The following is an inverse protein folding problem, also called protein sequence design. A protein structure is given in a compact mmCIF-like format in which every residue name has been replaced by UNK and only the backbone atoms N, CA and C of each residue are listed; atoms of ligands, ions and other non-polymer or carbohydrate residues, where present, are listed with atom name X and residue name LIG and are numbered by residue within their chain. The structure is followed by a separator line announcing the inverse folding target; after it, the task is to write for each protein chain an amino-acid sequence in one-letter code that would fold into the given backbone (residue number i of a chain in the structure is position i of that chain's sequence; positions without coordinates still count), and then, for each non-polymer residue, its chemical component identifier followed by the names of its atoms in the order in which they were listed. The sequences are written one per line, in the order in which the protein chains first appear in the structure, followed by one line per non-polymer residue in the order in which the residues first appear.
data_IF_287197061708
#
_entry.id   IF_287197061708
#
_cell.length_a   1.000
_cell.length_b   1.000
_cell.length_c   1.000
_cell.angle_alpha   90.00
_cell.angle_beta   90.00
_cell.angle_gamma   90.00
#
_symmetry.space_group_name_H-M   'P 1'
#
loop_
_entity.id
_entity.type
_entity.pdbx_description
1 polymer ?
#
# COMPACT_ATOMS: atom_id res chain seq x y z
N UNK A 1 -22.36 -15.23 13.97
CA UNK A 1 -23.21 -14.51 12.77
C UNK A 1 -23.46 -13.10 12.71
N UNK A 2 -24.11 -13.22 13.93
CA UNK A 2 -24.92 -11.38 14.54
C UNK A 2 -23.52 -10.49 14.73
N UNK A 3 -22.32 -11.31 15.32
CA UNK A 3 -20.74 -10.47 15.37
C UNK A 3 -19.99 -9.95 13.97
N UNK A 4 -20.50 -10.77 13.06
CA UNK A 4 -20.29 -10.47 11.52
C UNK A 4 -20.83 -8.94 11.07
N UNK A 5 -22.22 -9.72 10.85
CA UNK A 5 -23.42 -8.36 10.75
C UNK A 5 -23.03 -7.15 11.20
N UNK A 6 -22.80 -6.68 12.66
CA UNK A 6 -22.57 -5.68 13.38
C UNK A 6 -21.45 -5.16 13.05
N UNK A 7 -20.16 -5.56 12.69
CA UNK A 7 -18.95 -5.27 12.00
C UNK A 7 -19.24 -5.18 10.74
N UNK A 8 -20.01 -5.48 10.01
CA UNK A 8 -19.98 -5.01 8.44
C UNK A 8 -21.32 -3.63 8.72
N UNK A 9 -22.14 -3.59 9.39
CA UNK A 9 -22.96 -2.36 9.36
C UNK A 9 -22.11 -0.98 9.98
N UNK A 10 -21.46 -1.42 11.13
CA UNK A 10 -20.41 -0.35 11.73
C UNK A 10 -19.35 -0.12 10.50
N UNK A 11 -18.57 -0.71 10.10
CA UNK A 11 -17.39 -0.22 8.77
C UNK A 11 -18.69 0.36 8.03
N UNK A 12 -19.86 -0.06 7.75
CA UNK A 12 -20.60 0.97 6.39
C UNK A 12 -21.04 2.24 7.36
N UNK A 13 -21.37 2.05 8.43
CA UNK A 13 -21.89 3.44 9.03
C UNK A 13 -20.27 4.61 9.03
N UNK A 14 -19.43 4.09 9.60
CA UNK A 14 -17.97 4.68 9.26
C UNK A 14 -17.67 5.01 7.96
N UNK A 15 -17.79 4.24 7.14
CA UNK A 15 -18.04 5.19 5.67
C UNK A 15 -18.97 6.18 5.53
N UNK A 16 -19.89 5.89 5.41
CA UNK A 16 -21.03 7.49 5.00
C UNK A 16 -20.74 8.20 6.14
N UNK A 17 -20.57 8.02 7.31
CA UNK A 17 -19.85 9.02 8.40
C UNK A 17 -18.49 10.12 7.56
N UNK A 18 -17.64 9.19 7.20
CA UNK A 18 -16.32 10.01 6.51
C UNK A 18 -16.96 10.46 5.39
N UNK A 19 -18.11 9.88 4.37
CA UNK A 19 -18.86 10.53 2.87
C UNK A 19 -18.85 11.95 3.02
N UNK A 20 -19.72 12.18 4.43
CA UNK A 20 -20.65 13.43 5.15
C UNK A 20 -19.37 14.04 5.68
N UNK A 21 -18.25 13.57 6.34
CA UNK A 21 -17.24 14.91 6.89
C UNK A 21 -16.49 14.64 5.75
N UNK A 22 -16.20 14.09 4.66
CA UNK A 22 -15.81 14.38 3.48
C UNK A 22 -16.08 15.86 2.77
N UNK A 23 -17.36 15.51 2.50
CA UNK A 23 -18.15 16.22 1.51
C UNK A 23 -17.70 17.90 1.20
N UNK A 24 -17.80 18.61 2.40
CA UNK A 24 -17.06 20.19 2.16
C UNK A 24 -15.92 20.53 1.93
N UNK A 25 -14.77 19.15 2.13
CA UNK A 25 -13.63 18.85 1.18
C UNK A 25 -13.94 18.94 -0.63
N UNK A 26 -14.75 18.63 -0.77
CA UNK A 26 -15.42 18.57 -2.24
C UNK A 26 -15.47 19.95 -2.86
N UNK A 27 -15.49 20.98 -2.14
CA UNK A 27 -15.50 22.19 -2.46
C UNK A 27 -14.16 23.18 -2.53
N UNK A 28 -13.24 22.30 -1.84
CA UNK A 28 -12.04 22.67 -1.88
C UNK A 28 -11.02 23.39 -3.47
N UNK A 29 -10.60 24.19 -3.47
CA UNK A 29 -9.81 24.60 -4.84
C UNK A 29 -8.36 23.75 -4.92
N UNK A 30 -7.96 23.94 -3.44
CA UNK A 30 -6.81 23.20 -4.03
C UNK A 30 -6.74 21.72 -4.04
N UNK A 31 -6.75 21.16 -5.39
CA UNK A 31 -6.14 19.37 -5.16
C UNK A 31 -5.48 18.81 -4.62
N UNK A 32 -4.20 19.36 -4.35
CA UNK A 32 -3.18 18.47 -2.95
C UNK A 32 -4.02 18.44 -2.08
N UNK A 33 -4.50 19.57 -1.48
CA UNK A 33 -5.30 19.21 0.00
C UNK A 33 -6.04 18.32 -0.22
N UNK A 34 -6.87 18.00 -1.01
CA UNK A 34 -7.93 17.31 -1.34
C UNK A 34 -7.65 15.74 -1.46
N UNK A 35 -6.38 15.46 -2.51
CA UNK A 35 -5.66 14.48 -2.26
C UNK A 35 -5.10 13.65 -0.77
N UNK A 36 -4.39 15.00 -0.16
CA UNK A 36 -4.07 14.30 1.21
C UNK A 36 -4.80 13.77 2.37
N UNK A 37 -5.91 15.24 2.67
CA UNK A 37 -7.52 14.57 3.12
C UNK A 37 -8.06 13.26 2.71
N UNK A 38 -8.27 12.83 1.47
CA UNK A 38 -8.55 11.73 1.45
C UNK A 38 -7.80 10.22 1.79
N UNK A 39 -6.08 11.08 1.68
CA UNK A 39 -5.58 9.62 1.70
C UNK A 39 -5.62 9.66 3.76
N UNK A 40 -5.42 10.84 4.14
CA UNK A 40 -5.57 10.76 5.77
C UNK A 40 -6.70 10.06 6.76
N UNK A 41 -7.82 10.13 5.93
CA UNK A 41 -9.20 9.63 5.84
C UNK A 41 -9.07 7.97 5.69
N UNK A 42 -8.58 7.72 4.69
CA UNK A 42 -8.00 6.38 4.56
C UNK A 42 -7.78 5.61 5.62
N UNK A 43 -6.52 6.22 6.03
CA UNK A 43 -5.29 6.18 7.20
C UNK A 43 -6.06 5.59 8.30
N UNK A 44 -7.19 6.57 8.89
CA UNK A 44 -7.82 7.07 9.98
C UNK A 44 -8.99 5.60 9.70
N UNK A 45 -9.49 5.61 8.99
CA UNK A 45 -10.13 4.49 8.67
C UNK A 45 -9.51 2.95 9.02
N UNK A 46 -8.22 3.08 8.59
CA UNK A 46 -7.57 1.64 8.61
C UNK A 46 -7.30 1.48 9.70
N UNK A 47 -6.54 2.17 10.44
CA UNK A 47 -6.25 2.72 12.16
C UNK A 47 -7.58 1.96 12.69
N UNK A 48 -8.79 2.77 12.49
CA UNK A 48 -10.09 2.02 13.31
C UNK A 48 -10.61 0.52 12.85
N UNK A 49 -10.23 0.19 11.84
CA UNK A 49 -10.07 -0.97 11.34
C UNK A 49 -9.63 -2.43 12.34
N UNK A 50 -8.04 -2.05 12.48
CA UNK A 50 -7.49 -2.99 12.94
C UNK A 50 -8.18 -3.07 14.69
N UNK A 51 -7.91 -1.62 14.87
CA UNK A 51 -8.05 -1.36 16.12
C UNK A 51 -9.86 -2.71 17.02
N UNK A 52 -10.36 -2.27 16.00
CA UNK A 52 -12.00 -3.03 15.85
C UNK A 52 -11.96 -4.47 16.35
N UNK A 53 -10.94 -4.98 15.08
CA UNK A 53 -10.60 -6.39 14.96
C UNK A 53 -9.28 -6.66 16.13
N UNK A 54 -9.53 -6.30 16.51
CA UNK A 54 -7.69 -6.20 18.29
C UNK A 54 -6.33 -7.01 17.30
N UNK A 55 -6.07 -6.03 15.75
CA UNK A 55 -5.11 -6.65 15.19
C UNK A 55 -4.03 -6.02 15.59
N UNK A 56 -2.86 -6.54 15.87
CA UNK A 56 -1.68 -5.98 16.98
C UNK A 56 -0.96 -5.65 16.05
N UNK A 57 -0.07 -4.75 15.60
CA UNK A 57 0.76 -5.10 14.47
C UNK A 57 2.27 -4.35 15.24
N UNK A 58 3.31 -5.10 14.77
CA UNK A 58 4.68 -4.93 15.58
C UNK A 58 5.66 -4.79 14.49
N UNK A 59 6.32 -3.43 14.53
CA UNK A 59 7.38 -2.88 13.21
C UNK A 59 8.60 -2.80 13.92
N UNK A 60 9.11 -3.40 12.98
CA UNK A 60 10.37 -3.69 12.96
C UNK A 60 11.45 -2.87 12.03
N UNK A 61 12.45 -2.15 12.37
CA UNK A 61 13.70 -1.95 11.90
C UNK A 61 14.55 -2.68 11.85
N UNK A 62 15.01 -2.86 10.15
CA UNK A 62 17.04 -3.30 10.53
C UNK A 62 17.61 -2.22 9.64
N UNK A 63 19.11 -2.66 10.03
CA UNK A 63 19.91 -2.04 9.99
C UNK A 63 20.25 -0.29 10.28
N UNK A 64 19.86 -0.27 11.71
CA UNK A 64 19.33 0.73 12.30
C UNK A 64 18.94 1.93 11.64
N UNK A 65 17.51 1.77 10.71
CA UNK A 65 17.19 2.41 9.82
C UNK A 65 16.02 2.62 10.40
N UNK A 66 15.53 4.12 10.29
CA UNK A 66 14.43 4.44 11.32
C UNK A 66 13.37 5.34 10.35
N UNK A 67 12.31 5.05 9.74
CA UNK A 67 11.46 5.59 8.60
C UNK A 67 11.16 7.24 9.06
N UNK A 68 11.04 7.60 10.21
CA UNK A 68 11.00 9.38 10.76
C UNK A 68 12.37 10.02 10.19
N UNK A 69 13.54 9.37 10.11
CA UNK A 69 14.83 9.95 9.15
C UNK A 69 14.56 10.29 7.91
N UNK A 70 14.08 9.43 6.99
CA UNK A 70 13.60 9.37 6.04
C UNK A 70 13.11 11.25 5.52
N UNK A 71 13.79 11.59 4.74
CA UNK A 71 13.44 13.46 3.74
C UNK A 71 12.29 13.02 3.11
N UNK A 72 11.08 13.25 3.67
CA UNK A 72 9.82 13.73 3.27
C UNK A 72 9.53 14.17 1.80
N UNK A 73 10.52 14.96 1.23
CA UNK A 73 11.01 15.36 -0.38
C UNK A 73 11.48 14.86 -1.29
N UNK A 74 12.02 13.69 -0.87
CA UNK A 74 12.36 12.35 -1.84
C UNK A 74 11.27 11.75 -2.24
N UNK A 75 11.07 11.36 -3.86
CA UNK A 75 10.84 10.20 -4.50
C UNK A 75 10.81 8.71 -3.65
N UNK A 76 9.77 8.09 -3.06
CA UNK A 76 9.65 7.14 -2.52
C UNK A 76 8.60 6.09 -3.13
N UNK A 77 9.33 4.76 -3.39
CA UNK A 77 8.50 4.15 -3.35
C UNK A 77 8.28 2.58 -2.53
N UNK A 78 7.68 2.22 -1.88
CA UNK A 78 7.13 0.72 -0.86
C UNK A 78 7.65 -0.13 -1.67
N UNK A 79 8.38 -1.13 -1.63
CA UNK A 79 7.89 -2.36 -2.04
C UNK A 79 7.52 -3.24 -1.29
N UNK A 80 6.31 -4.08 -0.72
CA UNK A 80 6.22 -4.84 -0.71
C UNK A 80 5.53 -6.42 -0.66
N UNK A 81 5.82 -7.37 0.21
CA UNK A 81 4.94 -8.58 -0.20
C UNK A 81 3.79 -8.75 -0.21
N UNK A 82 2.59 -9.04 -0.43
CA UNK A 82 1.08 -9.29 -0.48
C UNK A 82 0.39 -10.63 -0.10
N UNK A 83 0.13 -10.68 1.19
CA UNK A 83 -0.48 -11.73 1.41
C UNK A 83 -1.94 -12.04 1.61
N UNK A 84 -2.68 -10.09 2.04
CA UNK A 84 -4.10 -10.34 2.06
C UNK A 84 -4.54 -9.06 2.09
N UNK A 85 -6.33 -8.90 2.11
CA UNK A 85 -5.74 -7.28 1.56
C UNK A 85 -6.03 -6.37 3.37
N UNK A 86 -5.48 -6.83 3.88
CA UNK A 86 -4.91 -6.41 5.54
C UNK A 86 -3.81 -5.96 5.28
N UNK A 87 -3.08 -6.00 3.94
CA UNK A 87 -1.90 -5.16 4.31
C UNK A 87 -1.88 -3.96 3.95
N UNK A 88 -2.93 -4.05 3.43
CA UNK A 88 -3.33 -1.84 3.00
C UNK A 88 -3.79 -1.41 4.38
N UNK A 89 -4.36 -1.49 5.37
CA UNK A 89 -4.57 -1.24 6.10
C UNK A 89 -3.59 -1.19 7.67
N UNK A 90 -2.44 -2.38 7.45
CA UNK A 90 -1.28 -2.35 7.96
C UNK A 90 -0.48 -1.47 7.52
N UNK A 91 0.09 -1.31 6.61
CA UNK A 91 1.22 -0.51 5.61
C UNK A 91 0.11 1.56 6.32
N UNK A 92 -0.75 1.48 5.84
CA UNK A 92 -1.64 2.67 6.11
C UNK A 92 -1.50 3.12 7.75
N UNK A 93 -1.53 2.23 8.62
CA UNK A 93 -1.47 2.59 9.73
C UNK A 93 0.13 2.42 10.77
N UNK A 94 1.23 1.58 9.50
CA UNK A 94 2.63 1.94 10.27
C UNK A 94 3.40 3.21 9.41
N UNK A 95 2.77 3.63 8.30
CA UNK A 95 3.43 4.81 7.77
C UNK A 95 2.68 6.12 7.33
N UNK A 96 2.23 6.20 9.18
CA UNK A 96 0.94 7.35 9.52
C UNK A 96 1.91 8.57 9.27
N UNK A 97 3.18 8.96 8.93
CA UNK A 97 3.43 10.26 8.67
C UNK A 97 3.79 10.84 7.09
N UNK A 98 3.19 9.66 6.82
CA UNK A 98 3.38 9.87 4.81
C UNK A 98 2.18 9.71 4.69
N UNK A 99 1.62 10.14 3.14
CA UNK A 99 0.75 10.18 2.62
C UNK A 99 0.50 9.00 1.65
N UNK A 100 1.38 8.06 2.14
CA UNK A 100 0.92 6.90 1.60
C UNK A 100 -0.39 6.23 0.51
N UNK A 101 0.19 6.23 -1.10
CA UNK A 101 -0.78 5.76 -1.90
C UNK A 101 -0.62 4.22 -2.44
N UNK A 102 -1.57 3.43 -3.15
CA UNK A 102 -1.00 1.84 -3.64
C UNK A 102 -1.38 2.10 -5.18
N UNK A 103 -0.72 1.32 -5.79
CA UNK A 103 -0.69 0.57 -7.36
C UNK A 103 -2.22 -0.78 -6.97
N UNK A 104 -3.18 -0.22 -7.70
CA UNK A 104 -4.12 -1.42 -6.99
C UNK A 104 -4.19 -2.04 -8.93
N UNK A 105 -5.44 -3.11 -8.74
CA UNK A 105 -5.91 -4.02 -10.01
C UNK A 105 -6.46 -2.73 -10.80
N UNK A 106 -6.65 -3.03 -11.88
CA UNK A 106 -7.85 -1.90 -12.56
C UNK A 106 -9.59 -2.29 -12.20
N UNK A 107 -9.61 -3.61 -11.74
CA UNK A 107 -10.83 -4.14 -11.73
C UNK A 107 -11.88 -3.56 -10.20
N UNK A 108 -10.37 -3.06 -9.41
CA UNK A 108 -10.72 -2.28 -8.26
C UNK A 108 -11.49 -1.08 -8.35
N UNK A 109 -11.48 -0.06 -9.54
CA UNK A 109 -11.81 1.21 -9.83
C UNK A 109 -13.37 0.85 -9.87
N UNK A 110 -14.39 -0.20 -10.07
CA UNK A 110 -15.61 -0.26 -9.86
C UNK A 110 -16.31 -0.92 -8.80
N UNK A 111 -15.28 -0.82 -7.64
CA UNK A 111 -15.90 -1.51 -6.59
C UNK A 111 -16.79 -0.25 -6.08
N UNK A 112 -17.67 -0.72 -4.71
CA UNK A 112 -18.43 0.74 -4.51
C UNK A 112 -17.75 1.08 -3.54
N UNK A 113 -18.05 1.97 -3.21
CA UNK A 113 -17.78 3.13 -1.61
C UNK A 113 -15.78 3.08 -1.89
N UNK A 114 -14.79 2.01 -1.82
CA UNK A 114 -13.32 2.03 -1.68
C UNK A 114 -12.92 2.72 -3.09
N UNK A 115 -13.47 2.20 -3.78
CA UNK A 115 -12.99 3.19 -5.87
C UNK A 115 -12.92 4.59 -5.73
N UNK A 116 -14.53 5.28 -4.97
CA UNK A 116 -14.21 6.52 -4.71
C UNK A 116 -13.31 7.28 -4.14
N UNK A 117 -13.05 6.46 -2.84
CA UNK A 117 -12.02 7.40 -2.07
C UNK A 117 -10.42 6.88 -2.88
N UNK A 118 -10.23 5.95 -3.08
CA UNK A 118 -9.06 5.80 -4.27
C UNK A 118 -8.63 6.69 -5.26
N UNK A 119 -10.08 7.22 -5.65
CA UNK A 119 -9.77 8.07 -6.55
C UNK A 119 -9.65 9.53 -6.41
N UNK A 120 -10.36 10.22 -5.36
CA UNK A 120 -10.00 11.11 -4.20
C UNK A 120 -8.59 11.25 -3.82
N UNK A 121 -8.06 9.87 -3.38
CA UNK A 121 -6.63 10.06 -3.20
C UNK A 121 -5.79 9.64 -4.10
N UNK A 122 -5.80 9.65 -5.07
CA UNK A 122 -5.49 9.88 -6.52
C UNK A 122 -4.33 8.69 -6.54
N UNK A 123 -5.07 7.12 -6.06
CA UNK A 123 -4.54 6.14 -6.32
C UNK A 123 -4.48 5.30 -7.49
N UNK A 124 -3.46 4.76 -7.37
CA UNK A 124 -3.48 3.93 -8.92
C UNK A 124 -4.07 2.99 -9.53
N UNK A 125 -4.66 2.87 -10.76
CA UNK A 125 -5.54 1.54 -11.47
C UNK A 125 -4.54 1.05 -12.29
N UNK A 126 -3.77 -0.53 -12.19
CA UNK A 126 -3.14 -0.76 -13.06
C UNK A 126 -3.99 -1.85 -14.00
N UNK A 127 -4.36 -1.54 -15.74
CA UNK A 127 -4.46 -3.06 -16.02
C UNK A 127 -3.34 -3.79 -16.35
N UNK A 128 -3.68 -4.59 -15.65
CA UNK A 128 -2.41 -6.04 -16.03
C UNK A 128 -2.38 -6.75 -17.28
N UNK A 129 -4.37 -6.89 -18.23
CA UNK A 129 -4.25 -7.68 -19.18
C UNK A 129 -3.97 -7.30 -20.10
N UNK A 130 -3.94 -5.72 -20.39
CA UNK A 130 -3.62 -4.72 -21.51
C UNK A 130 -1.96 -4.01 -21.17
N UNK A 131 -1.08 -4.55 -22.05
CA UNK A 131 0.36 -3.93 -21.97
C UNK A 131 0.35 -2.52 -22.09
N UNK A 132 -0.35 -1.71 -23.40
CA UNK A 132 -0.29 -0.27 -23.40
C UNK A 132 -0.75 0.35 -22.14
N UNK A 133 -2.30 0.03 -21.86
CA UNK A 133 -2.78 0.73 -20.42
C UNK A 133 -1.97 0.57 -19.37
N UNK A 134 -1.04 -0.62 -19.46
CA UNK A 134 -0.32 -0.73 -17.77
C UNK A 134 0.54 -0.01 -18.10
N UNK A 135 1.28 0.25 -19.35
CA UNK A 135 2.50 1.37 -19.35
C UNK A 135 1.82 2.87 -19.56
N UNK A 136 0.52 3.54 -19.50
CA UNK A 136 0.10 4.62 -19.33
C UNK A 136 -0.13 4.96 -17.75
N UNK A 137 -0.42 3.70 -16.76
CA UNK A 137 -0.73 3.37 -15.52
C UNK A 137 0.15 4.08 -14.80
N UNK A 138 1.21 3.02 -15.34
CA UNK A 138 2.96 3.25 -14.83
C UNK A 138 3.56 4.66 -14.98
N UNK A 139 3.11 5.54 -16.10
CA UNK A 139 3.68 7.06 -16.40
C UNK A 139 3.01 7.58 -15.56
N UNK A 140 1.84 7.48 -15.13
CA UNK A 140 0.76 7.89 -14.27
C UNK A 140 1.43 8.02 -13.02
N UNK A 141 1.70 6.97 -12.34
CA UNK A 141 2.58 6.66 -11.25
C UNK A 141 3.83 7.07 -10.86
N UNK A 142 4.30 7.58 -11.98
CA UNK A 142 5.93 7.68 -11.86
C UNK A 142 5.33 9.52 -11.72
N UNK A 143 4.43 10.16 -12.33
CA UNK A 143 3.60 11.36 -11.95
C UNK A 143 3.62 11.86 -10.61
N UNK A 144 2.69 10.80 -10.22
CA UNK A 144 2.28 10.85 -8.98
C UNK A 144 3.59 10.62 -7.93
N UNK A 145 4.30 9.78 -7.75
CA UNK A 145 5.45 9.95 -7.04
C UNK A 145 6.52 10.98 -6.95
N UNK A 146 6.63 11.62 -8.44
CA UNK A 146 7.38 13.09 -8.25
C UNK A 146 6.69 14.27 -8.10
N UNK A 147 5.20 13.72 -8.32
CA UNK A 147 4.85 14.85 -6.98
C UNK A 147 4.49 14.89 -5.55
N UNK A 148 5.61 14.12 -4.97
CA UNK A 148 5.79 13.69 -3.66
C UNK A 148 4.72 12.99 -2.85
N UNK A 149 4.52 12.07 -3.81
CA UNK A 149 2.97 11.05 -2.95
C UNK A 149 3.89 9.59 -3.19
N UNK A 150 4.42 9.20 -1.74
CA UNK A 150 4.88 7.73 -1.72
C UNK A 150 4.20 6.79 -1.80
N UNK A 151 4.32 5.97 -2.86
CA UNK A 151 3.45 4.80 -3.09
C UNK A 151 3.67 3.46 -3.05
N UNK A 152 3.20 2.54 -2.70
CA UNK A 152 3.12 1.38 -2.72
C UNK A 152 2.54 -0.03 -3.80
N UNK A 153 3.98 -0.68 -4.14
CA UNK A 153 3.82 -1.63 -5.18
C UNK A 153 3.67 -2.94 -4.34
N UNK A 154 2.69 -3.99 -4.23
CA UNK A 154 3.07 -5.24 -4.39
C UNK A 154 3.79 -5.81 -5.51
N UNK A 155 5.15 -6.41 -5.64
CA UNK A 155 5.43 -7.07 -7.07
C UNK A 155 5.04 -8.52 -7.66
N UNK A 156 4.34 -8.91 -6.39
CA UNK A 156 3.75 -10.85 -6.77
C UNK A 156 2.79 -9.95 -7.48
N UNK A 157 1.89 -9.27 -7.40
CA UNK A 157 0.96 -9.06 -8.59
C UNK A 157 -0.12 -9.30 -8.12
N UNK A 158 0.01 -10.19 -7.21
CA UNK A 158 -1.68 -10.81 -6.01
C UNK A 158 -1.22 -11.03 -5.51
N UNK A 159 -2.57 -11.36 -4.42
CA UNK A 159 -2.08 -12.00 -3.11
C UNK A 159 -2.19 -13.23 -3.13
N UNK A 160 -1.27 -14.05 -1.84
CA UNK A 160 -0.69 -15.43 -1.81
C UNK A 160 -1.86 -16.17 -1.22
N UNK A 161 -1.67 -17.41 -2.17
CA UNK A 161 -3.13 -17.81 -1.97
C UNK A 161 -2.47 -19.33 -0.54
N UNK A 162 -0.94 -19.34 -0.60
CA UNK A 162 -0.33 -20.23 0.59
C UNK A 162 -0.13 -19.70 1.74
N UNK A 163 0.33 -18.24 2.14
CA UNK A 163 0.58 -17.12 3.02
C UNK A 163 2.77 -16.87 2.43
N UNK A 164 2.95 -17.57 1.74
CA UNK A 164 4.08 -17.46 1.25
C UNK A 164 4.42 -16.52 0.25
N UNK A 165 5.88 -16.03 0.24
CA UNK A 165 5.80 -14.82 -0.90
C UNK A 165 6.37 -15.77 -2.02
N UNK A 166 5.42 -15.00 -3.06
CA UNK A 166 5.85 -15.64 -4.61
C UNK A 166 7.39 -14.41 -4.99
N UNK A 167 7.24 -14.92 -6.44
CA UNK A 167 8.36 -14.95 -7.21
C UNK A 167 7.77 -12.87 -7.32
N UNK A 168 8.69 -12.25 -7.73
CA UNK A 168 9.17 -10.54 -7.93
C UNK A 168 8.77 -10.28 -9.26
N UNK A 169 7.76 -9.61 -9.63
CA UNK A 169 7.43 -9.36 -11.10
C UNK A 169 8.39 -8.23 -11.43
N UNK A 170 9.39 -8.27 -12.53
CA UNK A 170 10.83 -7.37 -12.64
C UNK A 170 9.76 -6.19 -13.34
N UNK A 171 8.41 -5.86 -13.52
CA UNK A 171 7.68 -4.16 -14.52
C UNK A 171 7.27 -3.80 -13.33
N UNK A 172 7.02 -4.49 -11.97
CA UNK A 172 6.92 -4.09 -10.85
C UNK A 172 7.90 -2.90 -10.22
N UNK A 173 9.30 -2.86 -11.20
CA UNK A 173 10.19 -2.40 -10.75
C UNK A 173 10.49 -0.84 -11.87
N UNK A 174 9.87 -0.64 -12.44
CA UNK A 174 9.64 0.29 -13.49
C UNK A 174 9.35 1.52 -12.78
N UNK A 175 8.53 1.30 -12.20
CA UNK A 175 7.92 2.69 -11.49
C UNK A 175 9.45 3.12 -10.61
N UNK A 176 9.95 2.25 -9.75
CA UNK A 176 10.88 3.22 -9.07
C UNK A 176 11.69 3.65 -9.79
N UNK A 177 12.36 2.57 -11.19
CA UNK A 177 13.35 3.28 -11.90
C UNK A 177 13.08 4.38 -12.70
N UNK A 178 11.67 4.48 -13.35
CA UNK A 178 11.66 5.52 -14.13
C UNK A 178 11.50 7.07 -13.22
N UNK A 179 10.71 6.88 -12.21
CA UNK A 179 10.48 7.85 -10.74
C UNK A 179 11.95 8.46 -10.15
N UNK A 180 13.06 7.42 -10.49
CA UNK A 180 14.40 7.71 -9.94
C UNK A 180 14.36 7.84 -8.31
N UNK A 181 13.15 7.20 -7.21
CA UNK A 181 13.35 6.79 -6.08
C UNK A 181 14.08 5.95 -5.25
N UNK A 182 13.65 6.63 -4.32
CA UNK A 182 14.84 5.30 -3.22
C UNK A 182 13.61 4.44 -3.01
N UNK A 183 14.05 3.18 -2.89
CA UNK A 183 13.07 2.08 -2.47
C UNK A 183 12.93 1.62 -1.27
N UNK A 184 11.59 1.51 -0.48
CA UNK A 184 12.05 0.81 1.06
C UNK A 184 11.58 -0.41 0.65
N UNK A 185 12.29 -1.47 1.37
CA UNK A 185 11.81 -2.96 0.99
C UNK A 185 11.25 -3.07 2.37
N UNK A 186 10.14 -3.57 2.61
CA UNK A 186 8.86 -3.83 3.80
C UNK A 186 8.60 -5.61 3.60
N UNK A 187 8.66 -6.06 4.66
CA UNK A 187 8.13 -7.66 5.07
C UNK A 187 6.62 -8.10 5.69
N UNK A 188 5.77 -8.05 5.49
CA UNK A 188 4.52 -8.21 5.77
C UNK A 188 4.16 -9.69 6.05
N UNK A 189 4.31 -9.97 7.71
CA UNK A 189 3.71 -11.58 7.47
C UNK A 189 2.79 -11.49 9.23
N UNK A 190 1.70 -12.30 9.22
CA UNK A 190 0.29 -13.22 9.58
C UNK A 190 -0.81 -12.29 9.08
N UNK A 191 -0.60 -11.55 8.37
CA UNK A 191 -2.11 -10.92 7.42
C UNK A 191 -3.09 -11.92 6.68
N UNK A 192 -2.06 -13.12 6.00
CA UNK A 192 -3.12 -14.37 5.62
C UNK A 192 -3.83 -14.92 7.08
N UNK A 193 -3.36 -14.47 8.08
CA UNK A 193 -4.24 -15.63 9.24
C UNK A 193 -5.39 -14.60 9.50
N UNK A 194 -5.53 -13.35 9.16
CA UNK A 194 -6.64 -12.73 9.12
C UNK A 194 -8.01 -12.84 8.16
N UNK A 195 -7.15 -12.63 6.99
CA UNK A 195 -8.01 -13.56 5.68
C UNK A 195 -7.12 -14.00 4.73
N UNK A 196 -7.61 -15.08 4.01
CA UNK A 196 -7.06 -15.61 3.16
C UNK A 196 -7.69 -14.99 1.71
N UNK A 197 -6.54 -15.29 0.69
CA UNK A 197 -7.81 -14.83 -0.64
C UNK A 197 -9.26 -15.76 -0.98
N UNK A 198 -9.57 -14.87 -1.21
CA UNK A 198 -10.98 -15.24 -1.86
C UNK A 198 -12.20 -15.43 -0.83
N UNK A 199 -11.09 -15.80 0.37
CA UNK A 199 -12.44 -15.86 2.16
C UNK A 199 -13.07 -14.54 2.19
N UNK A 200 -14.54 -14.66 2.56
CA UNK A 200 -15.27 -13.38 3.26
C UNK A 200 -14.92 -13.80 4.64
N UNK A 201 -14.16 -14.57 4.90
CA UNK A 201 -14.05 -14.81 6.76
C UNK A 201 -12.82 -13.98 7.22
N UNK A 202 -13.07 -13.19 8.35
CA UNK A 202 -11.96 -12.11 8.77
C UNK A 202 -11.98 -12.84 10.21
N UNK A 203 -10.45 -12.97 10.75
CA UNK A 203 -10.11 -13.65 11.90
C UNK A 203 -9.46 -12.34 12.75
N UNK A 204 -10.06 -12.45 14.05
CA UNK A 204 -9.73 -11.50 15.39
C UNK A 204 -8.94 -11.91 15.90
N UNK A 205 -8.26 -10.94 16.67
CA UNK A 205 -7.31 -11.11 17.40
C UNK A 205 -5.97 -11.60 17.44
N UNK A 206 -5.56 -11.01 16.06
CA UNK A 206 -4.44 -11.37 15.60
C UNK A 206 -2.95 -10.74 15.38
N UNK A 207 -1.67 -10.96 15.32
CA UNK A 207 -0.71 -10.58 15.48
C UNK A 207 -0.41 -10.24 14.25
N UNK A 208 0.54 -9.08 13.58
CA UNK A 208 0.95 -8.77 12.35
C UNK A 208 1.92 -8.10 12.80
N UNK A 209 3.48 -9.16 12.16
CA UNK A 209 4.87 -8.26 11.92
C UNK A 209 5.34 -7.28 11.14
N UNK A 210 5.76 -6.10 10.69
CA UNK A 210 5.54 -5.63 9.91
C UNK A 210 7.75 -5.19 9.95
N UNK A 211 8.73 -5.59 9.01
CA UNK A 211 9.77 -5.63 8.81
C UNK A 211 9.85 -4.05 8.21
N UNK A 212 10.65 -3.53 8.11
CA UNK A 212 10.71 -2.31 7.48
C UNK A 212 12.61 -2.46 6.94
N UNK A 213 13.00 -2.37 5.83
CA UNK A 213 14.55 -2.45 5.39
C UNK A 213 15.12 -0.73 5.35
N UNK A 214 16.79 -1.29 5.35
CA UNK A 214 17.13 0.39 5.09
C UNK A 214 16.64 0.89 3.76
N UNK A 215 16.70 1.99 3.27
CA UNK A 215 16.15 2.18 2.23
C UNK A 215 17.25 1.78 0.84
N UNK A 216 17.02 1.58 -0.35
CA UNK A 216 17.91 0.97 -1.32
C UNK A 216 17.70 2.39 -2.45
N UNK A 217 18.85 3.52 -2.45
CA UNK A 217 19.23 4.78 -3.08
C UNK A 217 19.70 4.06 -4.42
N UNK A 218 19.01 4.62 -5.71
CA UNK A 218 19.16 3.53 -7.17
C UNK A 218 20.36 4.76 -7.75
N UNK A 219 20.09 5.98 -7.36
CA UNK A 219 21.12 7.31 -8.03
C UNK A 219 22.40 6.85 -8.41
N UNK A 220 23.14 6.46 -7.43
CA UNK A 220 24.56 6.10 -7.65
C UNK A 220 24.90 4.29 -7.90
N UNK A 221 23.82 3.77 -8.41
CA UNK A 221 23.74 2.24 -8.63
C UNK A 221 23.93 2.10 -10.18
N UNK A 222 25.15 1.06 -10.47
CA UNK A 222 25.29 0.58 -11.91
C UNK A 222 24.11 0.06 -12.70
N UNK A 223 23.92 -0.14 -13.99
CA UNK A 223 22.95 -0.53 -14.82
C UNK A 223 22.92 -2.12 -14.36
N UNK A 224 23.49 -3.02 -14.30
CA UNK A 224 23.34 -4.35 -14.08
C UNK A 224 22.68 -4.22 -12.79
N UNK A 225 23.06 -3.59 -11.62
CA UNK A 225 22.33 -3.81 -10.59
C UNK A 225 20.81 -2.90 -10.82
N UNK A 226 20.50 -1.94 -11.10
CA UNK A 226 19.32 -1.41 -11.60
C UNK A 226 18.47 -2.50 -12.63
N UNK A 227 19.24 -3.57 -13.60
CA UNK A 227 18.46 -4.29 -14.24
C UNK A 227 17.87 -5.68 -13.05
N UNK A 228 18.02 -5.85 -12.30
CA UNK A 228 18.74 -6.91 -11.36
C UNK A 228 18.01 -6.56 -9.37
N UNK A 229 17.42 -5.30 -9.29
CA UNK A 229 16.60 -4.86 -8.30
C UNK A 229 15.37 -5.74 -7.95
N UNK A 230 15.28 -6.13 -8.69
CA UNK A 230 13.82 -6.75 -8.33
C UNK A 230 14.30 -8.18 -7.62
N UNK A 231 15.44 -8.99 -7.93
CA UNK A 231 16.17 -10.00 -7.13
C UNK A 231 16.96 -9.69 -6.08
N UNK A 232 17.14 -8.69 -6.03
CA UNK A 232 17.86 -8.08 -4.50
C UNK A 232 17.09 -7.47 -3.52
N UNK A 233 15.79 -7.15 -3.94
CA UNK A 233 14.12 -6.84 -3.15
C UNK A 233 13.75 -7.89 -2.51
N UNK A 234 13.66 -8.93 -3.84
CA UNK A 234 13.13 -10.03 -3.22
C UNK A 234 13.38 -10.58 -1.98
N UNK A 235 14.82 -11.12 -2.37
CA UNK A 235 15.96 -11.42 -1.31
C UNK A 235 15.85 -10.78 -0.01
N UNK A 236 15.46 -9.50 0.19
CA UNK A 236 15.80 -8.88 1.09
C UNK A 236 14.35 -9.50 1.81
N UNK A 237 13.20 -9.31 0.87
CA UNK A 237 12.00 -9.45 1.93
C UNK A 237 11.60 -10.53 2.56
N UNK A 238 12.46 -11.65 1.65
CA UNK A 238 12.39 -13.10 2.12
C UNK A 238 13.00 -13.63 2.98
N UNK A 239 14.36 -12.95 3.37
CA UNK A 239 14.69 -13.11 4.64
C UNK A 239 14.86 -12.63 5.90
N UNK A 240 13.66 -11.28 5.95
CA UNK A 240 12.84 -11.11 6.67
C UNK A 240 11.31 -11.84 6.89
N UNK A 241 10.84 -12.40 6.25
CA UNK A 241 9.58 -13.38 6.07
C UNK A 241 10.23 -14.32 7.43
#
# INVERSE_FOLDING_TARGET
MLGIIFSFLFILFIFIYKEICFFPFLFLKNKDTKIRKARIYLREMSVSLLKILNIKVNIKYKNNFNINTLDKKQNIVIIANHQSNFDIPVLLSVFKEFDIGFVAKKEMETWPFFSRWMKRGNYIFLNRKNAREGIKSIKQAVSIVNSGYPTVIFPEGERSTTGKITKFKKGSFKLPLDSKSIIIPVTINGTFDIQRKNSPFISLNKKVSVTIDAPINLKNKDLNFKKNIHLTVEKIIKENF
#
